data_IF_034923066865
#
_entry.id   IF_034923066865
#
_cell.length_a   1.000
_cell.length_b   1.000
_cell.length_c   1.000
_cell.angle_alpha   90.00
_cell.angle_beta   90.00
_cell.angle_gamma   90.00
#
_symmetry.space_group_name_H-M   'P 1'
#
loop_
_entity.id
_entity.type
_entity.pdbx_description
1 polymer ?
#
# COMPACT_ATOMS: atom_id res chain seq x y z
N UNK A 1 27.92 -12.30 47.61
CA UNK A 1 28.55 -12.68 46.77
C UNK A 1 28.91 -12.36 45.28
N UNK A 2 27.39 -12.26 44.91
CA UNK A 2 27.31 -11.50 43.66
C UNK A 2 28.66 -10.99 42.79
N UNK A 3 28.49 -9.76 44.00
CA UNK A 3 29.64 -8.67 43.92
C UNK A 3 31.60 -9.08 43.12
N UNK A 4 31.64 -10.51 44.19
CA UNK A 4 32.92 -11.09 44.44
C UNK A 4 33.11 -12.03 42.71
N UNK A 5 31.64 -12.49 42.45
CA UNK A 5 31.69 -12.74 41.08
C UNK A 5 32.28 -12.10 39.75
N UNK A 6 31.33 -11.08 40.19
CA UNK A 6 31.37 -9.66 38.98
C UNK A 6 32.82 -9.45 38.88
N UNK A 7 33.71 -8.92 39.91
CA UNK A 7 34.79 -8.77 39.95
C UNK A 7 35.90 -9.53 39.58
N UNK A 8 35.63 -11.26 39.41
CA UNK A 8 36.55 -11.95 39.15
C UNK A 8 36.16 -12.15 37.40
N UNK A 9 34.90 -12.13 37.13
CA UNK A 9 34.58 -12.20 35.80
C UNK A 9 35.35 -10.85 35.21
N UNK A 10 35.45 -9.92 35.55
CA UNK A 10 35.99 -8.59 34.91
C UNK A 10 37.66 -8.84 34.81
N UNK A 11 38.05 -8.95 35.87
CA UNK A 11 39.42 -9.25 35.65
C UNK A 11 39.85 -10.20 35.14
N UNK A 12 39.12 -11.87 34.62
CA UNK A 12 39.67 -12.18 33.70
C UNK A 12 39.06 -12.02 32.55
N UNK A 13 38.31 -11.04 31.65
CA UNK A 13 37.94 -10.40 30.73
C UNK A 13 39.31 -9.32 30.45
N UNK A 14 39.75 -8.85 31.60
CA UNK A 14 41.04 -8.00 31.15
C UNK A 14 42.20 -8.91 30.71
N UNK A 15 42.43 -10.14 31.75
CA UNK A 15 43.01 -11.02 31.43
C UNK A 15 43.52 -11.81 30.14
N UNK A 16 42.47 -12.15 29.79
CA UNK A 16 42.52 -12.71 27.95
C UNK A 16 41.70 -11.93 27.23
N UNK A 17 42.60 -10.83 26.99
CA UNK A 17 41.72 -9.33 26.21
C UNK A 17 41.50 -10.25 24.72
N UNK A 18 42.37 -10.47 23.91
CA UNK A 18 42.07 -10.74 22.56
C UNK A 18 40.27 -11.89 22.65
N UNK A 19 40.69 -13.49 23.36
CA UNK A 19 39.52 -14.07 23.67
C UNK A 19 38.71 -13.22 23.79
N UNK A 20 38.86 -12.61 24.87
CA UNK A 20 36.96 -11.58 25.28
C UNK A 20 36.88 -10.49 24.03
N UNK A 21 37.66 -10.27 23.18
CA UNK A 21 37.15 -9.45 22.34
C UNK A 21 36.51 -9.89 20.82
N UNK A 22 37.48 -11.35 21.00
CA UNK A 22 36.85 -12.09 19.66
C UNK A 22 35.24 -12.58 20.50
N UNK A 23 34.88 -12.76 21.37
CA UNK A 23 33.57 -13.09 22.30
C UNK A 23 32.45 -12.41 22.15
N UNK A 24 33.37 -10.73 22.76
CA UNK A 24 32.68 -9.52 22.48
C UNK A 24 32.02 -9.63 21.21
N UNK A 25 33.30 -9.04 20.08
CA UNK A 25 32.46 -8.74 18.80
C UNK A 25 31.49 -9.65 17.86
N UNK A 26 31.61 -11.32 18.25
CA UNK A 26 31.03 -12.24 17.70
C UNK A 26 29.69 -11.89 18.32
N UNK A 27 29.26 -12.13 19.92
CA UNK A 27 28.03 -11.25 20.44
C UNK A 27 27.18 -10.23 19.83
N UNK A 28 28.02 -9.22 19.23
CA UNK A 28 27.55 -7.90 18.86
C UNK A 28 27.00 -8.16 17.61
N UNK A 29 27.58 -8.84 16.59
CA UNK A 29 27.33 -9.58 15.27
C UNK A 29 25.89 -10.09 15.27
N UNK A 30 25.83 -10.99 16.01
CA UNK A 30 24.67 -11.90 16.41
C UNK A 30 23.77 -11.61 17.08
N UNK A 31 23.88 -9.96 18.13
CA UNK A 31 23.13 -9.77 18.23
C UNK A 31 22.26 -8.56 17.48
N UNK A 32 23.05 -8.02 16.65
CA UNK A 32 22.77 -6.78 15.78
C UNK A 32 22.11 -7.33 14.65
N UNK A 33 22.62 -8.68 13.72
CA UNK A 33 21.70 -9.83 13.19
C UNK A 33 20.60 -10.00 13.56
N UNK A 34 20.45 -10.20 14.70
CA UNK A 34 18.71 -10.81 15.29
C UNK A 34 17.75 -9.47 15.51
N UNK A 35 18.75 -8.48 16.05
CA UNK A 35 17.49 -7.28 16.25
C UNK A 35 17.04 -7.08 14.82
N UNK A 36 18.06 -7.11 14.08
CA UNK A 36 17.86 -6.46 12.28
C UNK A 36 16.39 -7.19 12.06
N UNK A 37 16.79 -8.44 12.18
CA UNK A 37 16.15 -9.48 11.36
C UNK A 37 14.37 -9.48 12.65
N UNK A 38 14.96 -9.34 13.65
CA UNK A 38 13.20 -9.30 14.36
C UNK A 38 12.53 -7.95 14.17
N UNK A 39 13.14 -6.97 13.70
CA UNK A 39 12.84 -5.61 13.51
C UNK A 39 12.36 -5.63 12.26
N UNK A 40 13.11 -6.37 10.75
CA UNK A 40 12.35 -6.98 9.40
C UNK A 40 10.83 -7.29 9.30
N UNK A 41 10.97 -8.69 10.66
CA UNK A 41 9.97 -9.77 10.46
C UNK A 41 8.99 -8.66 10.71
N UNK A 42 9.06 -7.73 11.97
CA UNK A 42 7.91 -7.58 12.57
C UNK A 42 7.49 -5.93 11.85
N UNK A 43 8.32 -5.52 11.17
CA UNK A 43 7.94 -4.37 9.66
C UNK A 43 7.15 -5.01 9.12
N UNK A 44 7.33 -6.47 7.98
CA UNK A 44 6.82 -7.04 7.19
C UNK A 44 5.08 -7.64 7.74
N UNK A 45 5.33 -8.45 8.76
CA UNK A 45 3.90 -8.62 9.32
C UNK A 45 2.98 -7.27 9.89
N UNK A 46 3.06 -6.09 9.86
CA UNK A 46 2.47 -4.74 10.36
C UNK A 46 1.92 -4.36 8.76
N UNK A 47 2.00 -4.50 7.63
CA UNK A 47 1.79 -4.01 6.70
C UNK A 47 0.07 -4.21 6.47
N UNK A 48 -0.90 -3.30 6.55
CA UNK A 48 -2.03 -3.38 6.15
C UNK A 48 -3.12 -3.43 7.55
N UNK A 49 -2.33 -3.51 8.35
CA UNK A 49 -2.75 -4.58 9.71
C UNK A 49 -3.74 -3.17 10.68
N UNK A 50 -3.73 -1.71 9.84
CA UNK A 50 -4.59 -0.92 10.43
C UNK A 50 -6.14 -0.81 10.22
N UNK A 51 -6.16 -1.98 9.25
CA UNK A 51 -7.46 -1.42 8.51
C UNK A 51 -8.48 -2.61 9.73
N UNK A 52 -9.85 -1.77 9.31
CA UNK A 52 -10.49 -2.70 10.11
C UNK A 52 -11.02 -4.08 10.21
N UNK A 53 -10.92 -4.40 9.29
CA UNK A 53 -11.31 -5.58 8.36
C UNK A 53 -10.05 -6.62 8.05
N UNK A 54 -8.95 -5.75 8.55
CA UNK A 54 -7.75 -6.36 7.31
C UNK A 54 -7.80 -8.57 7.77
N UNK A 55 -8.04 -8.28 8.37
CA UNK A 55 -7.94 -9.99 8.76
C UNK A 55 -9.59 -10.98 7.36
N UNK A 56 -10.30 -10.32 7.48
CA UNK A 56 -11.21 -10.36 6.68
C UNK A 56 -10.80 -10.22 5.24
N UNK A 57 -10.22 -9.57 4.94
CA UNK A 57 -10.09 -8.96 3.51
C UNK A 57 -8.93 -9.71 2.68
N UNK A 58 -9.37 -10.51 1.37
CA UNK A 58 -8.52 -11.43 0.32
C UNK A 58 -8.47 -11.02 -0.41
N UNK A 59 -7.07 -11.46 -0.79
CA UNK A 59 -6.54 -10.82 -1.87
C UNK A 59 -6.74 -12.40 -3.30
N UNK A 60 -7.53 -12.12 -4.41
CA UNK A 60 -7.75 -12.97 -4.92
C UNK A 60 -6.44 -12.99 -6.22
N UNK A 61 -5.63 -14.32 -6.52
CA UNK A 61 -4.73 -14.76 -7.16
C UNK A 61 -5.31 -16.12 -7.98
N UNK A 62 -5.10 -16.01 -9.68
CA UNK A 62 -5.42 -16.46 -10.40
C UNK A 62 -4.47 -17.52 -10.67
N UNK A 63 -4.37 -19.02 -11.09
CA UNK A 63 -3.42 -19.67 -12.06
C UNK A 63 -2.71 -19.30 -13.18
N UNK A 64 -1.96 -18.93 -13.48
CA UNK A 64 -1.14 -18.32 -14.52
C UNK A 64 0.44 -19.24 -14.95
N UNK A 65 -0.09 -19.55 -16.34
CA UNK A 65 0.96 -20.28 -16.82
C UNK A 65 2.69 -19.60 -16.98
N UNK A 66 2.31 -18.53 -16.98
CA UNK A 66 3.26 -17.68 -17.02
C UNK A 66 4.02 -16.52 -16.59
N UNK A 67 3.66 -17.03 -14.96
CA UNK A 67 4.26 -16.36 -13.64
C UNK A 67 5.19 -17.19 -13.24
N UNK A 68 5.81 -16.81 -12.99
CA UNK A 68 7.35 -17.76 -11.97
C UNK A 68 6.61 -18.59 -11.22
N UNK A 69 6.01 -18.10 -10.24
CA UNK A 69 4.87 -18.75 -8.89
C UNK A 69 3.76 -19.22 -9.31
N UNK A 70 3.61 -19.33 -10.55
CA UNK A 70 2.24 -20.27 -11.47
C UNK A 70 0.83 -19.20 -10.83
N UNK A 71 0.98 -18.44 -10.57
CA UNK A 71 -0.38 -17.43 -9.47
C UNK A 71 -0.26 -15.65 -10.28
N UNK A 72 -0.83 -15.43 -10.95
CA UNK A 72 -0.92 -14.02 -11.41
C UNK A 72 -2.20 -13.58 -9.77
N UNK A 73 -1.44 -12.47 -9.91
CA UNK A 73 -1.67 -11.30 -9.54
C UNK A 73 -2.73 -10.43 -10.11
N UNK A 74 -2.90 -10.34 -11.19
CA UNK A 74 -3.60 -9.35 -12.35
C UNK A 74 -4.86 -10.14 -12.50
N UNK A 75 -6.34 -9.79 -12.22
CA UNK A 75 -7.74 -10.72 -12.64
C UNK A 75 -8.32 -9.43 -13.64
N UNK A 76 -9.25 -10.57 -14.32
CA UNK A 76 -10.59 -10.08 -15.08
C UNK A 76 -11.13 -8.49 -14.58
N UNK A 77 -11.34 -8.01 -15.30
CA UNK A 77 -12.77 -6.87 -14.21
C UNK A 77 -14.02 -7.26 -14.07
N UNK A 78 -14.58 -7.90 -14.35
CA UNK A 78 -16.02 -8.84 -13.83
C UNK A 78 -15.81 -9.55 -13.31
N UNK A 79 -14.93 -10.47 -12.28
CA UNK A 79 -14.22 -11.11 -11.18
C UNK A 79 -14.67 -10.66 -9.98
N UNK A 80 -14.82 -9.54 -10.05
CA UNK A 80 -15.41 -9.13 -8.39
C UNK A 80 -17.01 -9.20 -8.19
N UNK A 81 -17.41 -8.59 -9.25
CA UNK A 81 -19.38 -8.60 -9.59
C UNK A 81 -19.19 -10.25 -9.24
N UNK A 82 -18.92 -11.41 -10.32
CA UNK A 82 -18.92 -12.43 -10.34
C UNK A 82 -18.87 -13.14 -8.98
N UNK A 83 -18.16 -12.82 -8.42
CA UNK A 83 -17.26 -13.60 -6.68
C UNK A 83 -18.67 -13.19 -6.03
N UNK A 84 -18.94 -11.47 -6.15
CA UNK A 84 -20.39 -11.40 -5.10
C UNK A 84 -21.31 -11.77 -4.87
N UNK A 85 -21.81 -11.97 -6.50
CA UNK A 85 -22.91 -12.44 -6.89
C UNK A 85 -23.30 -13.87 -6.66
N UNK A 86 -22.21 -14.72 -6.87
CA UNK A 86 -22.73 -16.03 -6.56
C UNK A 86 -21.62 -17.11 -5.05
N UNK A 87 -21.22 -16.20 -4.99
CA UNK A 87 -20.55 -16.92 -3.32
C UNK A 87 -21.36 -15.97 -2.54
N UNK A 88 -22.24 -16.25 -1.53
CA UNK A 88 -23.11 -15.98 -0.26
C UNK A 88 -22.10 -15.23 0.86
N UNK A 89 -21.22 -15.82 0.76
CA UNK A 89 -20.44 -15.52 1.81
C UNK A 89 -19.08 -14.48 1.77
N UNK A 90 -19.64 -13.95 0.52
CA UNK A 90 -18.79 -12.83 0.15
C UNK A 90 -19.38 -11.84 0.50
N UNK A 91 -19.00 -10.61 1.06
CA UNK A 91 -19.72 -9.53 1.88
C UNK A 91 -19.80 -8.54 1.15
N UNK A 92 -18.61 -8.54 0.26
CA UNK A 92 -17.78 -7.17 -0.34
C UNK A 92 -16.31 -7.76 -1.59
N UNK A 93 -16.76 -6.96 -2.61
CA UNK A 93 -15.84 -7.23 -3.41
C UNK A 93 -15.26 -5.94 -4.16
N UNK A 94 -14.27 -5.63 -4.24
CA UNK A 94 -13.82 -4.66 -5.36
C UNK A 94 -12.69 -5.29 -6.38
N UNK A 95 -12.66 -3.94 -7.08
CA UNK A 95 -12.06 -4.00 -8.36
C UNK A 95 -10.34 -2.97 -7.47
N UNK A 96 -9.11 -3.25 -7.57
CA UNK A 96 -8.47 -1.65 -7.63
C UNK A 96 -7.50 -2.25 -8.76
N UNK A 97 -6.44 -1.16 -8.85
CA UNK A 97 -5.13 -1.23 -9.25
C UNK A 97 -4.10 -0.08 -9.06
N UNK A 98 -2.86 -0.43 -8.65
CA UNK A 98 -2.07 1.04 -8.25
C UNK A 98 -0.87 0.94 -9.20
N UNK A 99 -0.72 1.97 -9.65
CA UNK A 99 0.59 2.14 -10.98
C UNK A 99 1.38 3.55 -10.27
N UNK A 100 2.49 3.06 -10.68
CA UNK A 100 3.41 4.55 -10.97
C UNK A 100 3.16 4.89 -12.04
N UNK A 101 2.61 6.36 -11.93
CA UNK A 101 2.45 7.26 -12.85
C UNK A 101 3.68 8.88 -12.99
N UNK A 102 3.10 8.75 -14.07
CA UNK A 102 3.88 10.20 -14.17
C UNK A 102 2.77 11.55 -14.66
N UNK A 103 2.82 12.50 -13.95
CA UNK A 103 1.91 14.07 -14.36
C UNK A 103 2.24 15.05 -14.44
N UNK A 104 1.24 15.45 -15.40
CA UNK A 104 2.44 17.26 -15.25
C UNK A 104 1.35 18.31 -15.04
N UNK A 105 1.78 18.87 -13.82
CA UNK A 105 1.26 20.86 -14.01
C UNK A 105 1.54 21.75 -13.53
N UNK A 106 1.59 22.15 -15.19
CA UNK A 106 2.36 23.52 -15.11
C UNK A 106 3.49 23.34 -15.99
N UNK A 107 3.50 22.81 -16.95
CA UNK A 107 4.77 21.96 -17.26
C UNK A 107 5.40 21.22 -16.56
N UNK A 108 5.68 21.43 -15.32
CA UNK A 108 6.66 20.60 -14.28
C UNK A 108 5.73 19.18 -14.52
N UNK A 109 6.97 18.38 -14.19
CA UNK A 109 6.82 16.90 -14.52
C UNK A 109 6.55 15.77 -12.92
N UNK A 110 5.90 15.65 -12.30
CA UNK A 110 5.65 15.21 -10.79
C UNK A 110 5.46 13.34 -10.95
N UNK A 111 5.57 12.51 -10.09
CA UNK A 111 5.42 11.46 -10.05
C UNK A 111 4.99 10.70 -9.24
N UNK A 112 3.46 10.07 -9.15
CA UNK A 112 3.08 9.20 -8.15
C UNK A 112 2.09 8.27 -7.63
N UNK A 113 1.56 7.53 -6.92
CA UNK A 113 1.27 6.48 -7.40
C UNK A 113 -0.63 6.67 -7.70
N UNK A 114 -1.17 6.04 -8.90
CA UNK A 114 -2.53 6.42 -9.08
C UNK A 114 -2.95 5.43 -8.84
N UNK A 115 -4.54 5.02 -7.91
CA UNK A 115 -4.87 3.98 -7.89
C UNK A 115 -6.56 4.24 -8.30
N UNK A 116 -6.83 2.98 -9.38
CA UNK A 116 -7.99 2.69 -9.83
C UNK A 116 -9.10 2.30 -8.48
N UNK A 117 -10.29 3.00 -8.52
CA UNK A 117 -11.14 2.58 -7.25
C UNK A 117 -12.34 2.80 -7.63
N UNK A 118 -13.53 2.16 -7.38
CA UNK A 118 -14.68 2.01 -7.18
C UNK A 118 -15.66 2.24 -5.85
N UNK A 119 -16.73 2.43 -5.97
CA UNK A 119 -17.40 2.62 -4.32
C UNK A 119 -17.34 1.51 -3.46
N UNK A 120 -17.38 0.28 -3.88
CA UNK A 120 -16.54 -1.00 -2.75
C UNK A 120 -14.96 -0.37 -2.36
N UNK A 121 -14.36 -0.28 -3.14
CA UNK A 121 -13.06 -0.19 -2.98
C UNK A 121 -13.07 1.28 -1.93
N UNK A 122 -13.62 2.28 -2.31
CA UNK A 122 -13.80 3.45 -0.63
C UNK A 122 -13.72 2.96 0.32
N UNK A 123 -15.25 2.16 0.37
CA UNK A 123 -15.61 1.05 1.83
C UNK A 123 -14.89 0.24 2.41
N UNK A 124 -14.08 -0.45 1.62
CA UNK A 124 -13.08 -1.83 1.56
C UNK A 124 -11.52 -1.13 2.67
N UNK A 125 -11.16 0.04 1.68
CA UNK A 125 -9.98 0.49 2.03
C UNK A 125 -10.19 1.77 3.15
N UNK A 126 -10.89 2.47 3.53
CA UNK A 126 -11.83 3.53 4.47
C UNK A 126 -11.00 4.64 3.96
N UNK A 127 -11.21 5.27 2.71
CA UNK A 127 -10.48 6.52 2.07
C UNK A 127 -11.32 7.88 2.85
N UNK A 128 -10.81 7.70 3.77
CA UNK A 128 -11.77 9.50 4.18
C UNK A 128 -11.76 10.52 3.29
N UNK A 129 -12.46 10.96 2.89
CA UNK A 129 -12.90 12.59 2.45
C UNK A 129 -12.06 14.02 3.41
N UNK A 130 -11.31 14.67 3.22
CA UNK A 130 -11.15 15.97 3.33
C UNK A 130 -12.01 17.18 3.59
N UNK A 131 -12.08 17.25 1.64
CA UNK A 131 -12.66 18.28 1.06
C UNK A 131 -12.99 17.69 -0.45
N UNK A 132 -13.74 18.00 -0.86
CA UNK A 132 -14.92 17.93 -2.31
C UNK A 132 -16.03 17.18 -2.52
N UNK A 133 -15.93 16.55 -3.52
CA UNK A 133 -17.02 15.77 -3.65
C UNK A 133 -16.53 14.37 -4.37
N UNK A 134 -17.25 13.13 -3.92
CA UNK A 134 -17.09 12.31 -4.87
C UNK A 134 -17.28 11.43 -6.00
N UNK A 135 -17.51 12.46 -6.90
CA UNK A 135 -17.51 12.93 -8.52
C UNK A 135 -16.03 11.20 -8.85
N UNK A 136 -14.76 12.18 -8.56
CA UNK A 136 -13.89 10.68 -8.48
C UNK A 136 -14.30 9.01 -8.50
N UNK A 137 -15.02 8.85 -8.30
CA UNK A 137 -15.69 7.03 -8.12
C UNK A 137 -17.22 7.11 -9.41
N UNK A 138 -17.01 8.48 -10.45
CA UNK A 138 -18.35 8.03 -10.75
C UNK A 138 -17.40 7.53 -12.25
N UNK A 139 -18.00 6.05 -12.54
CA UNK A 139 -16.82 5.80 -14.16
C UNK A 139 -17.17 6.66 -15.24
N UNK A 140 -15.93 6.17 -15.79
CA UNK A 140 -15.44 7.51 -17.46
C UNK A 140 -15.83 8.45 -17.21
N UNK A 141 -15.67 9.65 -15.64
CA UNK A 141 -15.32 10.41 -15.23
C UNK A 141 -13.85 11.20 -15.84
N UNK A 142 -13.64 12.37 -15.46
CA UNK A 142 -12.53 12.85 -16.06
C UNK A 142 -11.88 13.49 -14.62
N UNK A 143 -12.68 13.13 -14.00
CA UNK A 143 -12.59 13.72 -11.84
C UNK A 143 -11.47 12.73 -11.21
N UNK A 144 -10.74 13.32 -10.54
CA UNK A 144 -9.65 12.57 -9.52
C UNK A 144 -9.88 12.97 -7.96
N UNK A 145 -9.53 12.14 -7.31
CA UNK A 145 -8.56 13.04 -6.19
C UNK A 145 -7.96 12.67 -5.51
N UNK A 146 -6.67 13.34 -4.80
CA UNK A 146 -5.55 13.65 -4.57
C UNK A 146 -5.50 13.70 -3.14
N UNK A 147 -4.45 13.19 -2.82
CA UNK A 147 -4.22 12.78 -1.38
C UNK A 147 -3.52 14.61 -0.95
N UNK A 148 -3.83 14.99 0.51
CA UNK A 148 -3.25 15.99 1.46
C UNK A 148 -1.80 16.00 1.30
N UNK A 149 -1.14 15.34 1.63
CA UNK A 149 0.06 15.26 0.84
C UNK A 149 0.86 15.77 -0.50
N UNK A 150 -0.09 14.90 -1.43
CA UNK A 150 0.33 15.43 -2.85
C UNK A 150 -0.33 17.08 -3.49
N UNK A 151 -1.33 17.35 -2.72
CA UNK A 151 -1.68 18.24 -2.38
C UNK A 151 -0.54 19.42 -2.13
N UNK A 152 -0.21 18.99 -0.84
CA UNK A 152 1.00 20.20 -0.09
C UNK A 152 2.29 20.41 -1.38
N UNK A 153 2.56 18.85 -1.70
CA UNK A 153 3.99 18.75 -2.60
C UNK A 153 4.02 19.64 -3.89
N UNK A 154 2.45 19.98 -4.35
CA UNK A 154 2.47 20.29 -6.34
C UNK A 154 1.74 21.27 -6.05
N UNK A 155 0.72 22.11 -4.86
CA UNK A 155 0.35 23.21 -4.69
C UNK A 155 0.43 23.94 -3.62
N UNK A 156 1.28 23.35 -2.88
CA UNK A 156 1.70 24.00 -1.49
C UNK A 156 0.49 24.90 -0.69
N UNK A 157 0.65 26.07 -0.80
CA UNK A 157 -0.47 26.94 0.12
C UNK A 157 -1.48 26.88 -1.67
N UNK A 158 -1.68 26.65 -2.39
CA UNK A 158 -3.21 26.95 -3.30
C UNK A 158 -3.85 25.78 -2.98
N UNK A 159 -5.35 26.39 -3.16
CA UNK A 159 -6.33 25.63 -3.11
C UNK A 159 -6.16 24.28 -4.76
N UNK A 160 -5.96 22.78 -4.41
CA UNK A 160 -5.88 22.30 -5.97
C UNK A 160 -7.61 22.32 -6.11
N UNK A 161 -8.24 22.02 -5.92
CA UNK A 161 -9.50 21.62 -6.21
C UNK A 161 -10.57 22.80 -7.50
N UNK A 162 -10.45 21.93 -8.97
CA UNK A 162 -10.90 22.20 -9.79
C UNK A 162 -9.71 22.36 -10.77
N UNK A 163 -8.80 22.79 -10.16
CA UNK A 163 -7.15 22.61 -11.53
C UNK A 163 -7.23 20.87 -11.84
N UNK A 164 -5.96 21.28 -12.80
CA UNK A 164 -6.33 19.99 -13.83
C UNK A 164 -4.98 19.53 -13.69
N UNK A 165 -5.02 18.02 -13.83
CA UNK A 165 -3.49 17.40 -13.93
C UNK A 165 -3.21 16.67 -15.55
N UNK A 166 -2.61 16.90 -16.30
CA UNK A 166 -2.25 15.77 -16.90
C UNK A 166 -1.85 14.90 -16.87
N UNK A 167 -2.47 14.00 -17.15
CA UNK A 167 -1.91 12.29 -16.65
C UNK A 167 -1.83 11.44 -18.17
N UNK A 168 -0.83 10.91 -18.82
CA UNK A 168 -0.61 10.62 -19.86
C UNK A 168 -1.11 11.69 -21.10
N UNK A 169 -2.41 11.21 -21.73
CA UNK A 169 -3.24 12.70 -22.65
C UNK A 169 -4.30 12.77 -21.78
N UNK A 170 -5.07 12.61 -20.98
CA UNK A 170 -6.28 13.02 -20.48
C UNK A 170 -5.64 14.00 -18.95
N UNK A 171 -6.76 15.10 -19.64
CA UNK A 171 -6.91 16.80 -18.48
C UNK A 171 -7.50 16.00 -17.58
N UNK A 172 -7.36 15.58 -16.23
CA UNK A 172 -8.20 15.14 -15.27
C UNK A 172 -8.03 16.22 -14.10
N UNK A 173 -9.46 16.54 -13.92
CA UNK A 173 -10.17 17.47 -12.65
C UNK A 173 -9.65 16.79 -11.24
N UNK A 174 -9.06 17.84 -10.50
CA UNK A 174 -9.30 17.48 -9.40
C UNK A 174 -10.68 17.90 -8.89
N UNK A 175 -11.47 17.01 -8.28
CA UNK A 175 -12.42 17.62 -7.39
C UNK A 175 -12.66 16.85 -6.01
N UNK A 176 -11.38 16.14 -5.43
CA UNK A 176 -11.39 16.13 -3.78
C UNK A 176 -10.25 15.66 -3.45
N UNK A 177 -10.12 16.25 -1.99
CA UNK A 177 -8.80 15.95 -1.47
C UNK A 177 -9.14 14.62 -0.24
N UNK A 178 -8.11 13.87 -0.43
CA UNK A 178 -8.38 12.76 0.86
C UNK A 178 -7.08 12.53 1.69
N UNK A 179 -7.42 11.83 2.97
CA UNK A 179 -6.19 11.87 3.73
C UNK A 179 -5.72 10.44 3.19
N UNK A 180 -4.02 11.55 3.67
CA UNK A 180 -2.89 10.52 2.67
C UNK A 180 -2.76 9.15 3.76
N UNK A 181 -2.37 8.11 3.16
CA UNK A 181 -2.15 6.93 4.20
C UNK A 181 -0.86 7.29 4.76
N UNK A 182 -0.04 7.56 6.20
CA UNK A 182 1.18 7.43 6.27
C UNK A 182 1.44 6.35 6.93
N UNK A 183 0.97 5.25 6.79
CA UNK A 183 1.04 3.79 7.30
C UNK A 183 1.65 2.37 6.40
N UNK A 184 2.12 1.98 6.63
CA UNK A 184 2.84 0.79 6.20
C UNK A 184 1.80 0.12 5.31
N UNK A 185 1.92 0.27 4.07
CA UNK A 185 0.53 -0.06 2.96
C UNK A 185 1.19 -0.92 1.65
N UNK A 186 0.69 -2.06 1.31
CA UNK A 186 1.06 -2.66 0.15
C UNK A 186 0.34 -1.60 -1.20
N UNK A 187 -0.70 -0.26 -0.76
CA UNK A 187 -1.47 -0.13 -1.41
C UNK A 187 -0.82 1.63 -1.49
N UNK A 188 -0.11 2.01 -1.78
CA UNK A 188 0.17 3.28 -1.64
C UNK A 188 -0.14 4.14 -2.73
N UNK A 189 -0.75 5.29 -2.32
CA UNK A 189 -1.90 5.93 -3.37
C UNK A 189 -1.36 7.32 -3.15
N UNK A 190 -1.55 8.26 -4.04
CA UNK A 190 -1.56 9.94 -4.24
C UNK A 190 -2.56 10.66 -4.87
N UNK A 191 -2.74 9.98 -5.80
CA UNK A 191 -3.81 10.17 -6.97
C UNK A 191 -4.81 8.80 -7.07
N UNK A 192 -6.44 9.10 -6.66
CA UNK A 192 -7.67 8.36 -6.97
C UNK A 192 -7.79 8.76 -8.34
N UNK A 193 -8.59 7.03 -9.12
CA UNK A 193 -8.52 7.57 -10.31
C UNK A 193 -10.81 6.80 -10.50
N UNK A 194 -11.49 6.99 -11.43
CA UNK A 194 -12.27 6.12 -11.46
C UNK A 194 -12.06 5.01 -12.12
N UNK A 195 -12.58 3.86 -12.06
CA UNK A 195 -12.89 2.69 -12.90
C UNK A 195 -13.39 2.95 -14.14
N UNK A 196 -13.01 2.37 -15.08
CA UNK A 196 -13.13 1.79 -16.37
C UNK A 196 -13.92 1.38 -16.77
N UNK A 197 -14.32 0.53 -15.84
CA UNK A 197 -15.43 -0.74 -15.54
C UNK A 197 -15.41 -1.63 -17.13
N UNK A 198 -15.27 -2.17 -17.40
CA UNK A 198 -14.96 -3.38 -18.94
C UNK A 198 -15.96 -4.97 -18.30
N UNK A 199 -16.47 -5.12 -19.30
CA UNK A 199 -17.48 -6.80 -19.19
C UNK A 199 -16.95 -7.54 -19.77
N UNK A 200 -15.40 -7.63 -20.75
CA UNK A 200 -14.77 -8.56 -20.72
C UNK A 200 -13.63 -9.29 -20.21
N UNK A 201 -14.13 -10.78 -19.98
CA UNK A 201 -12.95 -11.32 -19.13
C UNK A 201 -11.70 -11.96 -19.98
N UNK A 202 -11.50 -11.14 -20.81
CA UNK A 202 -10.24 -11.95 -21.69
C UNK A 202 -8.86 -10.89 -21.41
N UNK A 203 -9.30 -9.80 -20.66
CA UNK A 203 -8.37 -8.70 -20.41
C UNK A 203 -8.11 -8.81 -18.84
N UNK A 204 -7.27 -9.34 -18.20
CA UNK A 204 -7.02 -8.98 -16.55
C UNK A 204 -5.65 -7.68 -16.78
N UNK A 205 -6.45 -6.82 -15.88
CA UNK A 205 -5.19 -5.62 -15.75
C UNK A 205 -5.75 -5.46 -14.22
N UNK A 206 -6.58 -5.53 -13.38
CA UNK A 206 -7.11 -5.16 -12.00
C UNK A 206 -6.49 -6.38 -10.98
N UNK A 207 -6.50 -5.80 -9.67
CA UNK A 207 -6.54 -6.69 -8.47
C UNK A 207 -7.57 -6.70 -8.10
N UNK A 208 -8.14 -7.91 -7.69
CA UNK A 208 -9.17 -8.03 -6.76
C UNK A 208 -9.21 -8.75 -5.65
N UNK A 209 -10.00 -8.12 -4.48
CA UNK A 209 -10.32 -7.93 -3.10
C UNK A 209 -11.79 -8.54 -2.79
N UNK A 210 -12.03 -9.68 -2.32
CA UNK A 210 -12.78 -9.93 -1.65
C UNK A 210 -12.94 -9.79 0.22
N UNK A 211 -14.12 -9.50 0.82
CA UNK A 211 -13.86 -9.50 2.25
C UNK A 211 -15.32 -10.32 2.49
N UNK A 212 -15.01 -11.60 3.54
CA UNK A 212 -15.95 -12.51 3.30
C UNK A 212 -16.28 -11.82 4.95
N UNK A 213 -17.48 -12.67 5.37
CA UNK A 213 -18.41 -12.60 6.32
C UNK A 213 -17.92 -12.87 7.73
#
# INVERSE_FOLDING_TARGET
MLYHYIKIAFRNLLKYKLQSFICIVGLAIGFTSFALSSLWIRYELTYDTFRKDADRIYYVRMESETDDQGLSSVTPYPLARYLKETFPEIEESCNTSAWKTDFLYNEKKYESFDMVMDSATEHMFEIELISGSRDFMIPKSNKIAITDKLAKEVFGTKDPLGEKLKIWSDDMEICAIVKSQDQHSNFPFGILKPSRQTEEWNVAYCQTFIKVR
#
